data_IF_696994012947
#
_entry.id   IF_696994012947
#
_cell.length_a   1.000
_cell.length_b   1.000
_cell.length_c   1.000
_cell.angle_alpha   90.00
_cell.angle_beta   90.00
_cell.angle_gamma   90.00
#
_symmetry.space_group_name_H-M   'P 1'
#
loop_
_entity.id
_entity.type
_entity.pdbx_description
1 polymer ?
#
# COMPACT_ATOMS: atom_id res chain seq x y z
N UNK A 1 -4.49 -15.31 13.75
CA UNK A 1 -5.48 -14.66 12.90
C UNK A 1 -5.62 -15.12 11.57
N UNK A 2 -6.22 -15.31 10.56
CA UNK A 2 -6.45 -16.12 9.82
C UNK A 2 -6.60 -14.93 8.45
N UNK A 3 -5.92 -14.58 7.43
CA UNK A 3 -6.59 -13.70 6.70
C UNK A 3 -7.02 -14.67 5.92
N UNK A 4 -7.66 -13.77 4.78
CA UNK A 4 -8.20 -14.35 3.42
C UNK A 4 -7.81 -13.74 2.07
N UNK A 5 -6.81 -14.27 1.50
CA UNK A 5 -6.17 -13.70 0.43
C UNK A 5 -6.91 -13.32 -0.45
N UNK A 6 -6.62 -12.30 -1.46
CA UNK A 6 -7.05 -11.45 -2.24
C UNK A 6 -6.24 -10.85 -3.00
N UNK A 7 -6.42 -10.04 -4.35
CA UNK A 7 -5.44 -9.80 -5.37
C UNK A 7 -6.59 -8.35 -5.65
N UNK A 8 -6.50 -7.48 -5.34
CA UNK A 8 -7.29 -6.50 -5.50
C UNK A 8 -7.23 -5.82 -7.01
N UNK A 9 -7.91 -5.33 -7.49
CA UNK A 9 -8.26 -4.29 -8.72
C UNK A 9 -8.31 -2.98 -8.36
N UNK A 10 -7.57 -2.11 -8.81
CA UNK A 10 -7.01 -0.98 -8.56
C UNK A 10 -7.39 -0.18 -9.79
N UNK A 11 -7.42 -0.62 -10.79
CA UNK A 11 -7.89 0.53 -12.20
C UNK A 11 -9.01 1.21 -11.94
N UNK A 12 -8.50 3.13 -12.06
CA UNK A 12 -9.82 3.16 -11.98
C UNK A 12 -10.23 3.87 -10.62
N UNK A 13 -9.04 3.32 -9.89
CA UNK A 13 -9.84 3.64 -8.23
C UNK A 13 -8.87 4.49 -7.67
N UNK A 14 -9.61 5.49 -6.64
CA UNK A 14 -9.38 6.92 -5.77
C UNK A 14 -8.21 5.75 -4.65
N UNK A 15 -7.52 6.30 -4.47
CA UNK A 15 -6.29 6.11 -3.10
C UNK A 15 -6.38 7.22 -2.01
N UNK A 16 -5.92 6.98 -0.89
CA UNK A 16 -5.51 7.88 -0.06
C UNK A 16 -4.44 7.54 0.88
N UNK A 17 -3.08 8.43 1.01
CA UNK A 17 -2.30 7.97 2.41
C UNK A 17 -2.57 9.74 2.83
N UNK A 18 -2.54 8.98 4.37
CA UNK A 18 -2.77 10.16 5.44
C UNK A 18 -1.37 9.91 6.54
N UNK A 19 -0.55 10.65 6.11
CA UNK A 19 1.09 10.48 6.75
C UNK A 19 1.89 10.13 5.52
N UNK A 20 3.18 11.29 4.84
CA UNK A 20 3.87 11.23 4.10
C UNK A 20 5.14 11.25 4.84
N UNK A 21 5.48 10.80 5.65
CA UNK A 21 7.14 10.16 5.92
C UNK A 21 7.60 8.79 5.48
N UNK A 22 8.99 8.37 6.12
CA UNK A 22 9.14 7.24 5.58
C UNK A 22 8.34 5.87 5.03
N UNK A 23 6.94 5.73 6.29
CA UNK A 23 6.14 4.67 5.53
C UNK A 23 5.43 5.13 4.83
N UNK A 24 4.64 5.85 4.78
CA UNK A 24 3.78 6.91 3.78
C UNK A 24 4.61 6.95 2.41
N UNK A 25 5.64 7.58 2.46
CA UNK A 25 6.41 7.76 1.03
C UNK A 25 6.45 5.94 0.42
N UNK A 26 6.60 5.09 1.24
CA UNK A 26 6.81 3.48 0.56
C UNK A 26 5.29 3.25 0.06
N UNK A 27 4.45 3.55 0.97
CA UNK A 27 2.88 3.26 0.57
C UNK A 27 2.70 3.71 -0.64
N UNK A 28 3.19 5.12 -0.91
CA UNK A 28 2.55 5.79 -1.78
C UNK A 28 3.42 4.87 -3.50
N UNK A 29 4.82 4.69 -3.47
CA UNK A 29 5.43 4.25 -4.30
C UNK A 29 4.63 2.80 -4.51
N UNK A 30 4.38 2.13 -3.46
CA UNK A 30 3.94 0.91 -3.86
C UNK A 30 2.61 1.06 -4.56
N UNK A 31 1.59 2.50 -4.42
CA UNK A 31 0.46 2.40 -5.14
C UNK A 31 0.29 2.92 -6.46
N UNK A 32 1.51 3.72 -6.68
CA UNK A 32 2.05 4.30 -7.99
C UNK A 32 2.21 3.04 -8.99
N UNK A 33 2.90 1.85 -8.78
CA UNK A 33 2.83 0.80 -9.61
C UNK A 33 1.92 0.07 -9.85
N UNK A 34 0.15 0.42 -9.01
CA UNK A 34 -0.61 -0.12 -9.41
C UNK A 34 -1.69 0.92 -10.69
N UNK A 35 -2.40 0.57 -11.25
CA UNK A 35 -2.98 1.61 -12.69
C UNK A 35 -4.27 2.24 -11.78
N UNK A 36 -4.25 2.78 -10.62
CA UNK A 36 -5.34 3.89 -9.92
C UNK A 36 -4.78 4.93 -10.80
N UNK A 37 -6.19 5.49 -10.63
CA UNK A 37 -6.62 6.53 -11.31
C UNK A 37 -6.26 7.81 -10.30
N UNK A 38 -6.20 8.12 -9.05
CA UNK A 38 -6.30 9.06 -8.12
C UNK A 38 -5.32 8.72 -6.91
N UNK A 39 -3.87 9.00 -6.48
CA UNK A 39 -3.96 8.77 -4.82
C UNK A 39 -3.58 10.56 -4.31
N UNK A 40 -4.75 10.53 -3.28
CA UNK A 40 -4.75 12.14 -2.50
C UNK A 40 -3.60 11.46 -1.49
N UNK A 41 -2.94 12.67 -0.95
CA UNK A 41 -2.13 12.27 0.35
C UNK A 41 -1.90 13.92 0.91
N UNK A 42 -2.16 13.41 2.51
CA UNK A 42 -2.28 14.49 2.99
C UNK A 42 -1.19 13.93 4.29
N UNK A 43 -0.47 15.46 4.67
CA UNK A 43 0.40 15.22 5.75
C UNK A 43 0.06 16.81 6.53
N UNK A 44 1.05 17.12 7.64
CA UNK A 44 0.95 18.43 8.16
C UNK A 44 2.20 19.16 7.78
N UNK A 45 3.42 18.31 7.68
CA UNK A 45 4.63 18.58 7.45
C UNK A 45 4.70 19.05 5.87
N UNK A 46 5.60 19.91 5.15
CA UNK A 46 6.24 20.39 3.91
C UNK A 46 6.49 18.69 3.07
N UNK A 47 6.42 18.65 1.75
CA UNK A 47 7.27 17.49 1.23
C UNK A 47 8.67 17.38 1.38
N UNK A 48 8.84 16.21 1.92
CA UNK A 48 10.48 16.59 1.70
C UNK A 48 10.89 15.89 0.24
N UNK A 49 12.81 15.84 0.09
CA UNK A 49 12.91 14.90 -1.01
C UNK A 49 12.32 13.71 -1.84
N UNK A 50 12.25 12.75 -0.72
CA UNK A 50 11.14 11.71 -1.37
C UNK A 50 10.13 11.96 -1.67
N UNK A 51 9.06 13.04 -0.50
CA UNK A 51 7.77 12.64 -1.30
C UNK A 51 7.80 13.41 -2.86
N UNK A 52 8.85 14.53 -2.63
CA UNK A 52 8.76 15.79 -3.71
C UNK A 52 8.77 14.86 -5.70
N UNK A 53 9.63 13.56 -5.49
CA UNK A 53 9.86 12.89 -6.58
C UNK A 53 8.72 11.93 -6.75
N UNK A 54 7.63 12.08 -5.72
CA UNK A 54 6.37 10.73 -6.15
C UNK A 54 5.41 12.05 -6.64
N UNK A 55 5.58 13.44 -6.25
CA UNK A 55 4.22 14.06 -6.71
C UNK A 55 4.89 14.62 -7.80
N UNK A 56 5.74 14.10 -8.46
CA UNK A 56 5.88 14.31 -10.27
C UNK A 56 4.63 13.32 -11.02
N UNK A 57 4.41 12.55 -10.26
CA UNK A 57 3.40 11.38 -11.06
C UNK A 57 2.21 12.54 -11.09
N UNK A 58 1.65 12.50 -12.28
CA UNK A 58 0.06 13.35 -12.21
C UNK A 58 -1.11 12.67 -11.62
N UNK A 59 -1.07 11.25 -11.41
CA UNK A 59 -2.20 10.88 -10.72
C UNK A 59 -1.98 11.21 -8.83
N UNK A 60 -0.53 11.86 -8.25
CA UNK A 60 -0.69 12.32 -7.06
C UNK A 60 -0.80 13.31 -6.77
N UNK A 61 -1.54 13.70 -5.46
CA UNK A 61 -2.08 14.84 -5.25
C UNK A 61 -1.94 15.42 -3.82
N UNK A 62 -1.22 16.49 -3.22
CA UNK A 62 -0.75 16.49 -2.13
C UNK A 62 -1.60 17.79 -1.62
N UNK A 63 -2.06 17.47 -0.20
CA UNK A 63 -2.35 18.72 0.63
C UNK A 63 -2.25 19.01 2.05
N UNK A 64 -0.89 20.03 2.71
CA UNK A 64 -0.78 20.37 3.84
C UNK A 64 -1.65 20.62 4.90
N UNK A 65 -2.75 19.70 5.30
CA UNK A 65 -3.80 20.03 6.73
C UNK A 65 -3.42 18.97 7.28
N UNK A 66 -4.34 19.23 8.49
CA UNK A 66 -4.79 17.89 9.35
C UNK A 66 -6.32 16.70 8.48
N UNK A 67 -5.88 15.66 8.13
CA UNK A 67 -6.68 14.81 8.19
C UNK A 67 -8.55 15.26 8.69
N UNK A 68 -9.82 15.10 7.65
CA UNK A 68 -11.12 15.20 8.08
C UNK A 68 -11.43 13.62 7.90
N UNK A 69 -12.70 13.69 8.24
CA UNK A 69 -13.19 12.40 7.98
C UNK A 69 -13.80 12.09 6.53
N UNK A 70 -13.89 13.16 5.86
CA UNK A 70 -14.36 13.26 4.78
C UNK A 70 -13.13 13.05 3.81
N UNK A 71 -12.65 12.83 3.87
CA UNK A 71 -11.11 12.63 3.07
C UNK A 71 -10.97 11.25 2.36
N UNK A 72 -11.83 10.09 3.49
CA UNK A 72 -11.65 8.83 2.64
C UNK A 72 -13.16 8.79 1.77
N UNK A 73 -13.90 9.23 1.67
CA UNK A 73 -15.17 9.34 0.94
C UNK A 73 -14.31 9.32 -0.32
N UNK A 74 -15.14 8.38 -1.18
CA UNK A 74 -14.42 7.85 -3.03
C UNK A 74 -13.30 6.74 -2.88
N UNK A 75 -12.66 6.76 -1.79
CA UNK A 75 -11.18 6.11 -1.96
C UNK A 75 -11.72 4.56 -1.64
N UNK A 76 -11.12 3.47 -2.69
CA UNK A 76 -11.11 2.26 -2.71
C UNK A 76 -10.53 1.32 -1.31
N UNK A 77 -9.09 2.32 -1.07
CA UNK A 77 -8.17 1.54 -0.36
C UNK A 77 -7.72 3.06 0.36
N UNK A 78 -7.22 2.65 1.93
CA UNK A 78 -6.66 4.07 2.45
C UNK A 78 -5.35 3.20 3.15
N UNK A 79 -4.14 4.36 3.48
CA UNK A 79 -3.07 4.12 4.52
C UNK A 79 -3.30 5.33 5.70
N UNK A 80 -3.24 4.60 6.91
CA UNK A 80 -3.47 6.10 8.04
C UNK A 80 -1.49 5.44 8.30
N UNK A 81 -0.61 6.18 7.85
CA UNK A 81 0.89 6.09 7.95
C UNK A 81 1.46 7.38 9.20
N UNK A 82 0.63 8.12 9.91
CA UNK A 82 0.92 9.22 10.60
C UNK A 82 1.86 8.73 11.89
N UNK A 83 2.76 9.86 12.12
CA UNK A 83 3.38 9.20 13.92
C UNK A 83 2.31 9.65 14.82
N UNK A 84 0.96 10.00 14.76
CA UNK A 84 0.44 10.62 15.47
C UNK A 84 -1.17 9.43 15.67
N UNK A 85 -1.18 8.94 16.66
CA UNK A 85 -2.02 7.13 16.92
C UNK A 85 -3.07 7.57 16.82
N UNK A 86 -3.63 8.83 17.25
CA UNK A 86 -5.18 9.49 17.35
C UNK A 86 -5.84 9.72 16.03
N UNK A 87 -4.23 10.29 15.17
CA UNK A 87 -5.02 10.51 13.64
C UNK A 87 -5.03 9.28 12.89
N UNK A 88 -4.61 8.40 13.16
CA UNK A 88 -4.50 6.58 12.87
C UNK A 88 -5.09 6.28 13.03
N UNK A 89 -6.01 6.25 14.24
CA UNK A 89 -7.56 5.82 14.46
C UNK A 89 -8.70 6.40 14.42
N UNK A 90 -8.28 7.42 14.14
CA UNK A 90 -9.31 8.98 13.49
C UNK A 90 -9.53 8.02 11.51
N UNK A 91 -8.75 7.92 11.38
CA UNK A 91 -8.81 7.28 9.62
C UNK A 91 -9.62 5.67 9.63
N UNK A 92 -9.22 5.12 10.46
CA UNK A 92 -8.99 3.72 10.41
C UNK A 92 -11.08 3.65 10.94
N UNK A 93 -11.55 4.47 12.07
CA UNK A 93 -12.40 5.04 12.40
C UNK A 93 -13.27 5.12 11.18
N UNK A 94 -13.12 6.37 10.45
CA UNK A 94 -14.00 6.93 8.92
C UNK A 94 -13.72 5.77 7.97
N UNK A 95 -13.01 5.17 7.89
CA UNK A 95 -13.10 3.88 6.56
C UNK A 95 -14.02 2.61 7.09
N UNK A 96 -14.13 2.08 8.60
CA UNK A 96 -14.76 1.30 8.80
C UNK A 96 -16.21 1.74 8.79
N UNK A 97 -17.05 2.68 9.07
CA UNK A 97 -18.09 3.27 8.89
C UNK A 97 -18.73 3.47 7.73
N UNK A 98 -17.80 3.65 6.70
CA UNK A 98 -17.98 3.99 5.30
C UNK A 98 -17.56 2.35 4.37
N UNK A 99 -17.11 1.24 5.24
CA UNK A 99 -16.78 -0.21 4.60
C UNK A 99 -15.52 -0.07 3.76
N UNK A 100 -14.27 1.25 4.05
CA UNK A 100 -13.22 1.45 3.28
C UNK A 100 -12.24 0.54 3.61
N UNK A 101 -11.58 -0.18 2.68
CA UNK A 101 -10.20 -0.76 3.10
C UNK A 101 -9.20 0.35 3.71
N UNK A 102 -8.52 -0.27 5.18
CA UNK A 102 -7.90 0.54 5.44
C UNK A 102 -6.93 -0.20 6.20
N UNK A 103 -5.34 0.23 6.25
CA UNK A 103 -4.10 -0.09 6.37
C UNK A 103 -3.34 0.84 7.19
N UNK A 104 -3.25 0.33 8.88
CA UNK A 104 -2.88 1.59 10.02
C UNK A 104 -1.62 0.91 9.97
N UNK A 105 -0.66 1.69 9.93
CA UNK A 105 0.96 1.22 9.74
C UNK A 105 1.33 0.89 11.19
N UNK A 106 1.06 1.24 11.85
CA UNK A 106 0.81 0.74 13.62
C UNK A 106 0.06 0.13 14.37
N UNK A 107 -0.87 -0.37 13.55
CA UNK A 107 -1.82 -0.89 14.44
C UNK A 107 -2.53 -1.66 13.32
N UNK A 108 -1.71 -3.03 13.64
CA UNK A 108 -2.40 -4.49 12.72
C UNK A 108 -3.77 -4.73 12.97
N UNK A 109 -4.27 -4.40 14.51
CA UNK A 109 -5.20 -4.67 14.79
C UNK A 109 -6.61 -3.85 14.21
N UNK A 110 -6.36 -2.58 13.97
CA UNK A 110 -7.21 -1.66 13.62
C UNK A 110 -6.95 -1.66 11.77
N UNK A 111 -6.27 -2.55 11.25
CA UNK A 111 -6.08 -2.47 9.71
C UNK A 111 -7.66 -3.87 9.14
N UNK A 112 -7.74 -3.39 8.08
CA UNK A 112 -9.28 -4.10 7.64
C UNK A 112 -7.74 -5.12 6.47
N UNK A 113 -7.12 -4.96 6.32
CA UNK A 113 -6.17 -5.65 5.45
C UNK A 113 -4.78 -5.93 5.83
N UNK A 114 -4.25 -6.76 5.23
CA UNK A 114 -2.46 -6.56 5.88
C UNK A 114 -1.43 -6.06 4.03
N UNK A 115 -0.47 -5.59 4.11
CA UNK A 115 0.06 -5.80 3.09
C UNK A 115 1.19 -7.05 3.49
N UNK A 116 1.51 -8.21 2.73
CA UNK A 116 1.74 -8.91 2.30
C UNK A 116 3.53 -8.80 1.81
N UNK A 117 4.34 -9.54 2.08
CA UNK A 117 5.58 -9.56 1.25
C UNK A 117 5.23 -10.36 -0.54
N UNK A 118 5.95 -9.20 -1.78
CA UNK A 118 5.36 -9.79 -2.97
C UNK A 118 6.80 -9.50 -3.37
N UNK A 119 6.48 -11.09 -4.09
CA UNK A 119 7.64 -11.45 -5.42
C UNK A 119 7.02 -11.21 -6.60
N UNK A 120 7.35 -10.45 -7.39
CA UNK A 120 7.27 -10.44 -8.43
C UNK A 120 8.06 -10.56 -9.97
N UNK A 121 7.63 -11.18 -10.63
CA UNK A 121 8.36 -11.29 -12.09
C UNK A 121 7.36 -11.72 -13.12
N UNK A 122 7.57 -10.88 -14.18
CA UNK A 122 6.81 -10.55 -15.48
C UNK A 122 4.85 -10.41 -15.02
N UNK A 123 4.51 -11.76 -15.39
CA UNK A 123 3.27 -11.54 -14.82
C UNK A 123 2.77 -12.60 -14.02
N UNK A 124 3.86 -13.22 -12.90
CA UNK A 124 3.76 -13.59 -11.60
C UNK A 124 3.59 -12.88 -10.55
N UNK A 125 2.65 -12.81 -9.98
CA UNK A 125 2.39 -12.02 -8.40
C UNK A 125 2.54 -13.06 -7.35
N UNK A 126 3.40 -13.11 -6.46
CA UNK A 126 3.27 -14.07 -5.53
C UNK A 126 3.10 -13.50 -3.82
N UNK A 127 2.19 -13.23 -3.41
CA UNK A 127 1.77 -12.89 -2.19
C UNK A 127 1.87 -13.77 -1.01
N UNK A 128 3.18 -13.45 -0.04
CA UNK A 128 3.14 -14.07 1.61
C UNK A 128 3.24 -13.43 2.60
N UNK A 129 2.28 -14.00 3.62
CA UNK A 129 2.07 -13.70 4.62
C UNK A 129 2.12 -14.78 5.94
N UNK A 130 3.32 -14.46 6.99
CA UNK A 130 3.53 -15.45 7.61
C UNK A 130 2.31 -15.19 8.85
N UNK A 131 1.48 -13.91 9.04
CA UNK A 131 0.32 -13.76 9.66
C UNK A 131 0.93 -12.91 11.02
N UNK A 132 2.05 -12.32 10.53
CA UNK A 132 2.75 -11.79 11.58
C UNK A 132 3.69 -12.21 12.52
N UNK A 133 3.89 -13.24 12.28
CA UNK A 133 4.19 -14.20 13.43
C UNK A 133 6.44 -13.98 13.22
N UNK A 134 6.72 -13.96 11.93
CA UNK A 134 8.12 -13.31 11.72
C UNK A 134 8.24 -12.63 10.38
N UNK A 135 8.59 -11.44 10.63
CA UNK A 135 8.91 -10.49 9.40
C UNK A 135 10.79 -11.13 8.78
N UNK A 136 11.02 -11.72 9.45
CA UNK A 136 12.48 -11.89 8.53
C UNK A 136 12.20 -13.44 8.00
N UNK A 137 11.40 -14.15 8.48
CA UNK A 137 11.08 -15.67 7.42
C UNK A 137 10.29 -15.11 6.91
N UNK A 138 9.54 -14.37 6.17
CA UNK A 138 8.89 -13.54 5.24
C UNK A 138 9.67 -13.23 4.10
N UNK A 139 10.98 -12.73 4.45
CA UNK A 139 11.89 -11.65 4.14
C UNK A 139 12.60 -13.23 3.26
N UNK A 140 12.95 -14.20 4.30
CA UNK A 140 14.04 -15.28 3.87
C UNK A 140 13.19 -15.77 2.44
N UNK A 141 11.68 -15.93 2.90
CA UNK A 141 11.08 -16.95 1.71
C UNK A 141 11.09 -16.09 0.51
N UNK A 142 10.75 -14.68 0.61
CA UNK A 142 10.68 -13.90 -0.54
C UNK A 142 11.98 -14.12 -1.73
N UNK A 143 12.91 -13.56 -0.88
CA UNK A 143 14.46 -13.55 -1.26
C UNK A 143 14.62 -15.22 -2.32
N UNK A 144 14.02 -16.40 -1.38
CA UNK A 144 14.29 -17.93 -1.85
C UNK A 144 13.51 -18.07 -3.10
N UNK A 145 12.49 -17.33 -2.92
CA UNK A 145 11.12 -17.38 -4.14
C UNK A 145 11.44 -16.53 -5.28
N UNK A 146 11.95 -15.06 -4.99
CA UNK A 146 12.54 -14.09 -6.12
C UNK A 146 13.55 -15.13 -7.09
N UNK A 147 14.60 -15.72 -6.19
CA UNK A 147 15.83 -16.49 -6.90
C UNK A 147 15.26 -18.19 -7.82
N UNK A 148 14.13 -18.59 -7.19
CA UNK A 148 13.91 -19.90 -8.02
C UNK A 148 13.01 -18.83 -9.33
N UNK A 149 12.08 -17.94 -8.95
CA UNK A 149 11.03 -17.73 -10.05
C UNK A 149 12.27 -17.14 -10.79
N UNK A 150 13.31 -16.15 -10.73
CA UNK A 150 14.55 -15.97 -11.80
C UNK A 150 15.13 -17.30 -12.83
N UNK A 151 15.74 -17.99 -11.73
CA UNK A 151 15.88 -19.47 -12.62
C UNK A 151 14.80 -20.09 -13.36
N UNK A 152 14.06 -20.11 -13.54
CA UNK A 152 13.35 -21.12 -14.04
C UNK A 152 12.04 -20.62 -14.71
N UNK A 153 11.71 -19.21 -15.10
CA UNK A 153 10.40 -18.49 -15.59
C UNK A 153 10.73 -17.55 -15.77
N UNK A 154 11.84 -16.79 -16.20
CA UNK A 154 11.89 -15.25 -17.09
C UNK A 154 11.92 -15.73 -18.44
N UNK A 155 12.04 -16.82 -18.80
CA UNK A 155 11.66 -17.07 -20.18
C UNK A 155 10.48 -17.65 -20.70
N UNK A 156 9.39 -17.97 -19.86
CA UNK A 156 8.46 -18.21 -20.19
C UNK A 156 6.96 -17.29 -19.97
N UNK A 157 7.40 -16.05 -18.87
CA UNK A 157 6.82 -15.06 -18.76
C UNK A 157 6.83 -14.01 -19.98
N UNK A 158 7.73 -14.14 -20.65
CA UNK A 158 8.26 -13.17 -22.19
C UNK A 158 6.78 -13.98 -22.96
N UNK A 159 7.23 -15.08 -22.91
CA UNK A 159 5.80 -15.61 -24.21
C UNK A 159 4.82 -15.33 -24.20
N UNK A 160 4.33 -15.81 -22.88
CA UNK A 160 2.64 -15.69 -22.28
C UNK A 160 2.67 -13.89 -22.39
N UNK A 161 3.29 -12.70 -22.62
CA UNK A 161 3.00 -12.05 -23.50
C UNK A 161 2.80 -11.24 -24.63
N UNK A 162 2.85 -12.16 -25.44
CA UNK A 162 2.78 -12.19 -27.21
C UNK A 162 1.25 -12.83 -27.34
#
# INVERSE_FOLDING_TARGET
MHYYPVFLELSGQSCLVVGAGAVGCRKIASLLECPIERLHVIDLAEPDTNLQVLLEDKRVSFTKRPFTPSDVEGCALVFAATSNRQTNDAVARACAERGILCNCADAPKDSSFIVPALVEQGNIAIALSTGGASPALARKIREDLEAWLGERYTGISELLMR
#
